data_IF_706900217003
#
_entry.id   IF_706900217003
#
_cell.length_a   1.000
_cell.length_b   1.000
_cell.length_c   1.000
_cell.angle_alpha   90.00
_cell.angle_beta   90.00
_cell.angle_gamma   90.00
#
_symmetry.space_group_name_H-M   'P 1'
#
loop_
_entity.id
_entity.type
_entity.pdbx_description
1 polymer ?
#
# COMPACT_ATOMS: atom_id res chain seq x y z
N UNK A 1 24.29 10.13 17.38
CA UNK A 1 23.26 9.18 16.67
C UNK A 1 22.18 9.71 15.65
N UNK A 2 22.77 9.85 14.22
CA UNK A 2 21.79 10.23 13.27
C UNK A 2 20.55 9.14 12.95
N UNK A 3 19.75 9.40 13.31
CA UNK A 3 18.69 9.11 12.65
C UNK A 3 18.33 8.92 11.28
N UNK A 4 18.57 7.67 10.76
CA UNK A 4 18.20 8.39 8.85
C UNK A 4 16.59 8.47 9.11
N UNK A 5 16.03 9.42 8.83
CA UNK A 5 14.55 9.65 9.07
C UNK A 5 13.41 8.77 8.49
N UNK A 6 14.08 7.90 7.32
CA UNK A 6 13.31 7.23 6.30
C UNK A 6 13.61 5.55 7.11
N UNK A 7 13.91 5.48 7.93
CA UNK A 7 14.17 4.04 8.22
C UNK A 7 14.22 3.60 9.57
N UNK A 8 12.92 2.67 9.98
CA UNK A 8 12.23 2.40 11.83
C UNK A 8 12.50 1.20 11.44
N UNK A 9 13.45 0.58 12.48
CA UNK A 9 13.32 -0.91 12.98
C UNK A 9 12.64 -1.05 13.62
N UNK A 10 11.83 -2.40 13.19
CA UNK A 10 10.56 -2.78 14.05
C UNK A 10 10.93 -4.49 14.60
N UNK A 11 9.94 -5.03 15.63
CA UNK A 11 9.99 -6.56 16.00
C UNK A 11 9.97 -7.50 14.73
N UNK A 12 9.22 -7.21 14.17
CA UNK A 12 8.85 -8.03 12.70
C UNK A 12 8.38 -7.19 11.82
N UNK A 13 7.70 -8.09 10.29
CA UNK A 13 7.30 -7.00 9.53
C UNK A 13 5.42 -6.94 9.92
N UNK A 14 4.64 -7.52 10.25
CA UNK A 14 3.30 -7.42 11.00
C UNK A 14 3.07 -6.15 11.88
N UNK A 15 4.56 -5.45 12.41
CA UNK A 15 4.51 -4.30 13.53
C UNK A 15 4.65 -3.35 12.80
N UNK A 16 5.62 -3.72 11.24
CA UNK A 16 5.84 -2.65 10.72
C UNK A 16 4.84 -2.41 10.17
N UNK A 17 3.87 -3.10 9.56
CA UNK A 17 2.64 -2.78 8.67
C UNK A 17 1.45 -2.37 9.49
N UNK A 18 1.35 -2.64 10.46
CA UNK A 18 0.48 -2.24 11.88
C UNK A 18 0.90 -0.47 12.19
N UNK A 19 1.94 -0.21 12.37
CA UNK A 19 2.65 1.20 12.32
C UNK A 19 1.82 2.04 11.19
N UNK A 20 2.23 1.67 9.94
CA UNK A 20 2.39 2.50 8.60
C UNK A 20 0.97 2.18 8.52
N UNK A 21 0.19 1.29 9.00
CA UNK A 21 -1.41 1.80 8.65
C UNK A 21 -1.83 2.29 9.68
N UNK A 22 -1.42 2.62 10.94
CA UNK A 22 -2.23 3.20 12.17
C UNK A 22 -1.86 4.99 12.13
N UNK A 23 -0.46 5.01 11.88
CA UNK A 23 0.42 6.05 11.39
C UNK A 23 0.21 6.81 10.77
N UNK A 24 -1.41 6.84 9.65
CA UNK A 24 -1.46 7.58 8.84
C UNK A 24 -3.03 8.22 9.26
N UNK A 25 -2.73 9.61 8.82
CA UNK A 25 -4.47 10.37 9.33
C UNK A 25 -5.69 9.97 8.40
N UNK A 26 -6.43 9.22 8.74
CA UNK A 26 -7.28 8.03 8.23
C UNK A 26 -7.94 9.79 8.70
N UNK A 27 -9.41 9.40 8.27
CA UNK A 27 -10.70 9.70 8.22
C UNK A 27 -11.89 9.34 7.88
N UNK A 28 -13.50 9.41 8.04
CA UNK A 28 -14.04 8.83 7.86
C UNK A 28 -14.62 8.57 6.58
N UNK A 29 -14.85 7.88 5.99
CA UNK A 29 -15.00 7.96 4.10
C UNK A 29 -14.26 7.82 3.23
N UNK A 30 -12.38 8.08 4.02
CA UNK A 30 -11.42 7.56 2.58
C UNK A 30 -11.37 5.95 2.75
N UNK A 31 -10.33 6.30 2.04
CA UNK A 31 -10.26 4.68 0.54
C UNK A 31 -9.03 3.99 1.00
N UNK A 32 -8.86 2.41 0.89
CA UNK A 32 -7.66 1.36 1.43
C UNK A 32 -7.90 0.80 0.14
N UNK A 33 -7.46 0.66 -0.90
CA UNK A 33 -7.79 -0.41 -1.99
C UNK A 33 -6.45 -1.20 -1.73
N UNK A 34 -6.86 -2.93 -1.63
CA UNK A 34 -6.33 -3.59 -1.20
C UNK A 34 -6.08 -4.97 -2.07
N UNK A 35 -5.32 -5.55 -2.81
CA UNK A 35 -4.99 -6.77 -3.68
C UNK A 35 -5.82 -7.92 -2.75
N UNK A 36 -6.31 -8.77 -3.41
CA UNK A 36 -6.60 -10.53 -3.09
C UNK A 36 -6.24 -10.92 -2.15
N UNK A 37 -4.75 -11.17 -3.00
CA UNK A 37 -3.30 -11.88 -2.58
C UNK A 37 -2.82 -11.30 -1.28
N UNK A 38 -2.99 -10.77 -0.78
CA UNK A 38 -2.92 -9.82 0.55
C UNK A 38 -2.32 -10.81 1.95
N UNK A 39 -0.88 -10.46 2.70
CA UNK A 39 -0.60 -11.35 3.19
C UNK A 39 -1.83 -10.98 5.15
N UNK A 40 -1.78 -11.98 5.69
CA UNK A 40 -2.85 -12.04 6.82
C UNK A 40 -2.79 -10.35 7.90
N UNK A 41 -1.28 -10.22 7.98
CA UNK A 41 -1.23 -9.09 8.57
C UNK A 41 -1.65 -7.93 8.11
N UNK A 42 -1.50 -7.57 6.63
CA UNK A 42 -2.35 -6.64 6.28
C UNK A 42 -3.76 -6.70 5.80
N UNK A 43 -4.50 -8.01 5.91
CA UNK A 43 -6.30 -8.14 6.65
C UNK A 43 -6.47 -7.38 7.73
N UNK A 44 -5.74 -7.98 8.42
CA UNK A 44 -5.62 -7.53 9.95
C UNK A 44 -5.89 -6.32 10.57
N UNK A 45 -4.96 -5.40 9.76
CA UNK A 45 -4.89 -4.26 10.19
C UNK A 45 -5.91 -3.38 9.04
N UNK A 46 -6.23 -3.85 7.90
CA UNK A 46 -7.43 -3.12 7.46
C UNK A 46 -8.86 -3.33 8.15
N UNK A 47 -8.98 -4.37 9.08
CA UNK A 47 -10.22 -5.09 9.68
C UNK A 47 -10.46 -4.09 10.61
N UNK A 48 -9.42 -3.49 11.06
CA UNK A 48 -8.88 -2.24 12.41
C UNK A 48 -9.31 -1.49 12.28
N UNK A 49 -9.10 -0.77 10.54
CA UNK A 49 -9.40 0.84 9.88
C UNK A 49 -10.71 0.78 9.77
N UNK A 50 -11.42 -0.42 9.63
CA UNK A 50 -12.53 -0.12 9.15
C UNK A 50 -13.87 0.30 10.64
N UNK A 51 -13.13 -0.08 11.44
CA UNK A 51 -13.80 0.76 12.58
C UNK A 51 -13.65 2.37 12.77
N UNK A 52 -12.62 2.77 11.91
CA UNK A 52 -12.56 4.25 12.20
C UNK A 52 -13.04 4.96 10.93
N UNK A 53 -14.53 3.99 10.44
CA UNK A 53 -15.10 4.81 9.15
C UNK A 53 -14.05 4.76 7.99
N UNK A 54 -13.23 3.87 7.70
CA UNK A 54 -12.06 3.91 6.40
C UNK A 54 -12.87 2.66 5.50
N UNK A 55 -12.99 2.37 4.25
CA UNK A 55 -13.71 2.08 3.16
C UNK A 55 -12.02 1.54 2.70
N UNK A 56 -12.58 -0.11 2.72
CA UNK A 56 -11.31 -1.03 2.37
C UNK A 56 -11.59 -2.41 1.14
N UNK A 57 -12.02 -1.58 -0.19
CA UNK A 57 -12.42 -2.73 -0.95
C UNK A 57 -11.29 -3.69 -1.49
N UNK A 58 -11.47 -4.76 -1.26
CA UNK A 58 -10.37 -5.37 -2.20
C UNK A 58 -10.77 -6.12 -3.59
N UNK A 59 -9.41 -5.70 -4.19
CA UNK A 59 -9.27 -5.93 -5.38
C UNK A 59 -8.79 -7.46 -5.99
N UNK A 60 -9.93 -8.27 -6.83
CA UNK A 60 -8.83 -9.63 -6.84
C UNK A 60 -8.58 -9.49 -8.01
N UNK A 61 -6.96 -9.52 -8.46
CA UNK A 61 -6.17 -9.74 -9.43
C UNK A 61 -6.08 -11.24 -9.95
N UNK A 62 -6.51 -12.07 -9.58
CA UNK A 62 -5.80 -13.65 -9.86
C UNK A 62 -7.42 -13.97 -11.28
N UNK A 63 -6.62 -14.56 -12.38
CA UNK A 63 -7.94 -14.43 -13.54
C UNK A 63 -8.01 -13.64 -14.69
N UNK A 64 -7.97 -12.46 -13.83
CA UNK A 64 -7.89 -11.16 -15.30
C UNK A 64 -7.08 -11.08 -16.10
N UNK A 65 -7.06 -10.55 -17.69
CA UNK A 65 -6.58 -10.55 -18.85
C UNK A 65 -5.67 -9.30 -18.04
N UNK A 66 -6.46 -8.19 -17.33
CA UNK A 66 -5.53 -7.49 -17.04
C UNK A 66 -5.76 -7.51 -15.77
N UNK A 67 -4.59 -7.53 -14.66
CA UNK A 67 -4.75 -7.03 -12.97
C UNK A 67 -5.11 -6.20 -12.42
N UNK A 68 -4.36 -4.57 -13.46
CA UNK A 68 -4.41 -3.80 -13.49
C UNK A 68 -5.96 -2.83 -12.90
N UNK A 69 -6.93 -3.49 -14.11
CA UNK A 69 -7.96 -2.98 -14.16
C UNK A 69 -8.69 -3.27 -12.96
N UNK A 70 -9.33 -4.44 -12.01
CA UNK A 70 -9.57 -4.36 -10.66
C UNK A 70 -9.40 -3.71 -9.52
N UNK A 71 -7.90 -3.38 -9.78
CA UNK A 71 -7.22 -2.22 -8.72
C UNK A 71 -8.07 -0.86 -8.98
N UNK A 72 -7.72 -0.30 -10.54
CA UNK A 72 -8.29 0.91 -10.76
C UNK A 72 -9.37 1.16 -10.65
N UNK A 73 -10.48 0.33 -11.05
CA UNK A 73 -11.95 0.58 -10.67
C UNK A 73 -12.11 0.54 -9.51
N UNK A 74 -11.51 0.71 -8.18
CA UNK A 74 -11.46 0.55 -7.20
C UNK A 74 -10.89 1.72 -6.23
N UNK A 75 -10.16 2.31 -7.24
CA UNK A 75 -9.50 4.08 -7.18
C UNK A 75 -10.70 5.01 -7.01
N UNK A 76 -10.75 5.94 -6.13
CA UNK A 76 -11.81 7.25 -6.45
C UNK A 76 -10.84 8.40 -5.52
N UNK A 77 -11.43 9.21 -5.55
CA UNK A 77 -10.93 10.62 -5.24
C UNK A 77 -10.55 10.63 -3.76
N UNK A 78 -11.29 9.90 -3.15
CA UNK A 78 -10.86 9.53 -1.77
C UNK A 78 -9.71 8.48 -1.19
N UNK A 79 -9.40 7.92 -2.28
CA UNK A 79 -8.00 6.86 -2.12
C UNK A 79 -7.22 7.62 -2.17
N UNK A 80 -6.58 7.35 -0.76
CA UNK A 80 -5.09 7.21 0.04
C UNK A 80 -4.52 6.57 -0.24
N UNK A 81 -4.30 5.49 -0.06
CA UNK A 81 -3.56 4.15 -0.27
C UNK A 81 -4.01 3.26 -0.67
N UNK A 82 -3.03 2.74 -1.42
CA UNK A 82 -3.04 1.19 -2.05
C UNK A 82 -1.94 0.64 -1.22
N UNK A 83 -2.21 -1.09 -1.32
CA UNK A 83 -1.42 -1.98 -0.49
C UNK A 83 -1.23 -3.00 -1.57
N UNK A 84 -0.66 -3.86 -2.45
CA UNK A 84 -0.45 -4.97 -2.90
C UNK A 84 1.01 -5.71 -2.61
N UNK A 85 1.04 -6.90 -2.53
CA UNK A 85 2.17 -7.19 -2.30
C UNK A 85 3.08 -7.20 -3.72
N UNK A 86 4.25 -6.88 -3.86
CA UNK A 86 5.12 -6.66 -4.86
C UNK A 86 5.22 -7.92 -5.88
N UNK A 87 5.08 -9.07 -5.44
CA UNK A 87 4.99 -10.10 -6.74
C UNK A 87 3.71 -10.44 -7.57
N UNK A 88 2.62 -9.54 -7.11
CA UNK A 88 1.30 -9.29 -7.76
C UNK A 88 1.42 -8.70 -8.79
N UNK A 89 2.56 -7.67 -8.60
CA UNK A 89 2.35 -5.85 -9.54
C UNK A 89 3.03 -6.56 -11.00
N UNK A 90 1.90 -6.51 -12.44
CA UNK A 90 2.16 -6.79 -13.66
C UNK A 90 3.85 -6.23 -13.60
N UNK A 91 4.60 -6.64 -14.58
CA UNK A 91 6.07 -6.15 -15.05
C UNK A 91 5.92 -4.12 -15.21
N UNK A 92 4.67 -4.12 -15.93
CA UNK A 92 4.26 -2.35 -15.82
C UNK A 92 4.44 -1.85 -14.62
N UNK A 93 3.40 -2.24 -13.46
CA UNK A 93 3.74 -1.50 -12.21
C UNK A 93 5.06 -1.70 -11.73
N UNK A 94 5.77 -2.49 -11.47
CA UNK A 94 7.03 -2.81 -11.13
C UNK A 94 8.09 -1.81 -11.62
N UNK A 95 8.15 -1.50 -13.23
CA UNK A 95 8.73 -0.95 -14.03
C UNK A 95 8.80 0.60 -13.46
N UNK A 96 7.43 1.12 -13.71
CA UNK A 96 7.21 2.80 -13.03
C UNK A 96 7.19 2.65 -11.47
N UNK A 97 7.05 2.12 -10.42
CA UNK A 97 7.45 1.74 -9.50
C UNK A 97 9.15 2.07 -9.52
N UNK A 98 9.86 1.11 -10.02
CA UNK A 98 11.27 1.65 -10.02
C UNK A 98 11.65 2.81 -10.80
N UNK A 99 11.10 3.55 -11.74
CA UNK A 99 11.72 4.90 -12.33
C UNK A 99 11.24 6.09 -11.40
N UNK A 100 10.29 5.74 -10.32
CA UNK A 100 10.19 6.75 -9.08
C UNK A 100 11.10 6.90 -8.08
N UNK A 101 11.31 5.86 -7.77
CA UNK A 101 12.51 5.33 -6.63
C UNK A 101 14.03 6.25 -7.24
N UNK A 102 14.47 6.01 -8.36
CA UNK A 102 15.70 6.11 -8.92
C UNK A 102 16.02 8.33 -9.32
N UNK A 103 14.49 8.70 -8.65
CA UNK A 103 15.08 10.22 -9.37
C UNK A 103 15.52 10.87 -7.82
N UNK A 104 15.50 10.21 -6.94
CA UNK A 104 16.17 10.98 -5.09
C UNK A 104 17.79 10.50 -5.34
N UNK A 105 18.64 10.57 -6.25
CA UNK A 105 19.97 10.30 -6.62
C UNK A 105 20.57 11.13 -7.68
N UNK A 106 20.59 12.68 -7.50
CA UNK A 106 21.13 13.38 -8.63
C UNK A 106 21.41 14.59 -7.65
N UNK A 107 22.14 15.31 -7.07
CA UNK A 107 22.57 16.41 -6.34
C UNK A 107 23.21 16.42 -5.74
N UNK A 108 24.90 16.23 -5.67
CA UNK A 108 26.05 16.77 -4.89
C UNK A 108 27.01 17.13 -6.28
N UNK A 109 27.33 18.48 -5.99
CA UNK A 109 28.49 18.66 -6.92
C UNK A 109 29.79 18.98 -6.34
#
# INVERSE_FOLDING_TARGET
MVAVPDIALHKNTSAAISAVAFGFPWRAGDNLVLAAVEFSSNRVARQALARLGVKCPVAYLTGAVDPERPVLGRISSRTRRLTAPDQLLSPRIQSKRNRRSGSASGGDG
#
